data_IF_205781583237
#
_entry.id   IF_205781583237
#
_cell.length_a   1.000
_cell.length_b   1.000
_cell.length_c   1.000
_cell.angle_alpha   90.00
_cell.angle_beta   90.00
_cell.angle_gamma   90.00
#
_symmetry.space_group_name_H-M   'P 1'
#
loop_
_entity.id
_entity.type
_entity.pdbx_description
1 polymer ?
#
# COMPACT_ATOMS: atom_id res chain seq x y z
N UNK A 1 40.31 1.18 -23.57
CA UNK A 1 38.65 0.93 -24.21
C UNK A 1 38.41 -0.46 -22.96
N UNK A 2 37.27 -0.04 -22.75
CA UNK A 2 35.90 0.47 -22.38
C UNK A 2 35.72 0.65 -21.11
N UNK A 3 34.82 2.05 -20.60
CA UNK A 3 34.78 2.69 -19.90
C UNK A 3 32.88 1.62 -20.10
N UNK A 4 32.59 1.03 -18.89
CA UNK A 4 30.86 0.41 -18.94
C UNK A 4 30.18 1.83 -18.13
N UNK A 5 30.08 2.94 -18.18
CA UNK A 5 29.43 4.08 -17.15
C UNK A 5 27.93 3.46 -17.73
N UNK A 6 27.04 2.77 -18.31
CA UNK A 6 25.64 3.13 -18.47
C UNK A 6 24.96 2.26 -18.03
N UNK A 7 24.96 1.05 -17.13
CA UNK A 7 23.68 0.66 -16.74
C UNK A 7 23.14 1.67 -16.14
N UNK A 8 22.43 3.16 -16.83
CA UNK A 8 21.29 4.21 -16.80
C UNK A 8 20.43 2.98 -16.59
N UNK A 9 19.56 2.61 -15.29
CA UNK A 9 18.38 1.86 -15.58
C UNK A 9 17.17 3.16 -16.40
N UNK A 10 16.80 2.59 -17.70
CA UNK A 10 16.10 3.51 -18.32
C UNK A 10 14.65 3.43 -17.53
N UNK A 11 14.31 2.68 -16.57
CA UNK A 11 13.05 2.75 -15.84
C UNK A 11 12.93 4.29 -15.30
N UNK A 12 12.12 4.74 -16.13
CA UNK A 12 11.66 6.45 -15.35
C UNK A 12 11.08 6.44 -14.41
N UNK A 13 11.76 7.41 -13.35
CA UNK A 13 11.49 7.44 -12.10
C UNK A 13 10.07 7.34 -11.61
N UNK A 14 9.07 6.47 -10.77
CA UNK A 14 7.60 6.54 -11.02
C UNK A 14 6.98 7.52 -10.75
N UNK A 15 6.59 7.97 -11.58
CA UNK A 15 5.69 9.65 -12.10
C UNK A 15 4.84 9.67 -11.60
N UNK A 16 4.62 11.10 -10.98
CA UNK A 16 3.78 11.78 -10.10
C UNK A 16 2.06 11.13 -10.39
N UNK A 17 2.07 10.04 -11.29
CA UNK A 17 0.73 9.53 -11.43
C UNK A 17 0.92 8.10 -10.65
N UNK A 18 1.45 7.29 -10.42
CA UNK A 18 2.16 6.37 -9.20
C UNK A 18 2.38 6.94 -7.98
N UNK A 19 2.62 7.56 -7.63
CA UNK A 19 2.49 8.55 -6.30
C UNK A 19 1.54 8.58 -5.86
N UNK A 20 0.63 9.22 -6.76
CA UNK A 20 -0.97 9.24 -6.50
C UNK A 20 -1.69 8.72 -6.18
N UNK A 21 -1.69 7.32 -7.38
CA UNK A 21 -2.57 6.33 -7.11
C UNK A 21 -2.00 5.41 -5.70
N UNK A 22 -1.02 5.21 -5.32
CA UNK A 22 -0.81 4.83 -3.94
C UNK A 22 -0.82 5.81 -3.27
N UNK A 23 -1.29 7.02 -3.03
CA UNK A 23 -1.98 7.53 -1.94
C UNK A 23 -3.37 7.31 -1.99
N UNK A 24 -4.21 7.74 -3.11
CA UNK A 24 -5.27 7.14 -3.28
C UNK A 24 -5.84 5.28 -2.62
N UNK A 25 -5.00 4.93 -3.15
CA UNK A 25 -5.15 3.26 -2.37
C UNK A 25 -5.07 3.61 -0.72
N UNK A 26 -4.01 4.06 -0.14
CA UNK A 26 -3.71 4.22 1.74
C UNK A 26 -5.02 4.81 1.56
N UNK A 27 -5.53 5.67 1.31
CA UNK A 27 -7.09 6.44 1.46
C UNK A 27 -8.42 6.28 1.61
N UNK A 28 -7.83 4.75 0.41
CA UNK A 28 -9.30 4.04 0.12
C UNK A 28 -9.36 3.01 1.18
N UNK A 29 -8.07 2.82 1.98
CA UNK A 29 -7.87 1.84 2.31
C UNK A 29 -8.25 2.24 4.35
N UNK A 30 -8.00 3.34 4.30
CA UNK A 30 -7.92 4.05 5.82
C UNK A 30 -9.71 4.31 5.91
N UNK A 31 -10.45 4.49 5.20
CA UNK A 31 -11.89 5.18 4.82
C UNK A 31 -12.45 3.61 4.70
N UNK A 32 -12.10 3.01 4.03
CA UNK A 32 -12.31 1.56 3.75
C UNK A 32 -12.76 0.73 5.58
N UNK A 33 -11.80 1.06 6.50
CA UNK A 33 -11.56 0.36 7.61
C UNK A 33 -12.79 0.67 8.52
N UNK A 34 -12.86 1.70 8.47
CA UNK A 34 -14.03 2.14 9.05
C UNK A 34 -15.25 1.50 8.56
N UNK A 35 -15.44 1.72 7.40
CA UNK A 35 -16.72 1.17 6.78
C UNK A 35 -16.91 -0.43 7.23
N UNK A 36 -15.78 -1.46 7.35
CA UNK A 36 -15.75 -2.35 7.45
C UNK A 36 -15.73 -2.62 8.98
N UNK A 37 -15.19 -1.81 10.00
CA UNK A 37 -15.89 -1.69 11.43
C UNK A 37 -17.13 -1.88 11.36
N UNK A 38 -17.85 -0.78 10.71
CA UNK A 38 -19.33 -0.36 10.91
C UNK A 38 -20.18 -1.47 10.51
N UNK A 39 -19.89 -2.64 9.24
CA UNK A 39 -20.50 -3.32 8.79
C UNK A 39 -20.13 -4.61 9.73
N UNK A 40 -19.16 -4.98 10.28
CA UNK A 40 -18.29 -6.33 11.25
C UNK A 40 -19.46 -5.91 12.52
N UNK A 41 -19.13 -4.67 13.03
CA UNK A 41 -20.30 -4.70 14.21
C UNK A 41 -21.49 -5.00 14.30
N UNK A 42 -21.99 -5.03 13.11
CA UNK A 42 -23.43 -5.06 13.12
C UNK A 42 -23.72 -6.73 12.78
N UNK A 43 -22.80 -7.07 11.85
CA UNK A 43 -22.77 -8.56 11.82
C UNK A 43 -22.51 -9.90 12.84
N UNK A 44 -23.45 -10.70 12.44
CA UNK A 44 -23.68 -11.95 13.69
C UNK A 44 -22.47 -12.85 13.65
N UNK A 45 -22.07 -13.43 14.24
CA UNK A 45 -21.00 -14.34 14.57
C UNK A 45 -19.46 -14.78 13.74
N UNK A 46 -19.16 -15.19 13.12
CA UNK A 46 -18.02 -15.23 12.55
C UNK A 46 -17.73 -14.72 11.44
N UNK A 47 -18.60 -13.55 10.69
CA UNK A 47 -18.60 -13.34 9.91
C UNK A 47 -18.10 -11.71 10.27
N UNK A 48 -18.85 -11.60 11.14
CA UNK A 48 -18.24 -9.92 12.29
C UNK A 48 -17.15 -9.94 12.86
N UNK A 49 -16.76 -10.64 12.87
CA UNK A 49 -15.39 -11.20 13.65
C UNK A 49 -14.19 -11.29 12.16
N UNK A 50 -14.59 -12.10 11.14
CA UNK A 50 -13.64 -11.69 10.28
C UNK A 50 -13.82 -10.08 9.57
N UNK A 51 -15.17 -9.56 9.29
CA UNK A 51 -15.28 -7.88 9.08
C UNK A 51 -14.08 -7.11 9.93
N UNK A 52 -14.02 -7.35 11.35
CA UNK A 52 -13.42 -6.68 12.08
C UNK A 52 -12.03 -7.05 12.16
N UNK A 53 -11.60 -8.12 11.90
CA UNK A 53 -10.10 -8.24 11.59
C UNK A 53 -9.99 -8.08 10.57
N UNK A 54 -10.55 -7.93 8.84
CA UNK A 54 -10.23 -7.25 7.32
C UNK A 54 -9.88 -5.87 8.23
N UNK A 55 -11.10 -4.76 8.52
CA UNK A 55 -10.89 -3.81 9.17
C UNK A 55 -9.50 -3.63 9.71
N UNK A 56 -8.71 -4.04 10.62
CA UNK A 56 -7.67 -3.77 11.61
C UNK A 56 -6.79 -3.98 10.36
N UNK A 57 -7.08 -4.99 9.34
CA UNK A 57 -5.82 -5.28 8.78
C UNK A 57 -5.54 -4.16 8.01
N UNK A 58 -6.67 -3.69 7.00
CA UNK A 58 -6.89 -2.34 6.13
C UNK A 58 -6.60 -1.61 6.70
N UNK A 59 -6.84 -1.52 7.73
CA UNK A 59 -5.71 0.05 8.84
C UNK A 59 -4.76 -0.34 8.56
N UNK A 60 -3.89 -1.13 9.03
CA UNK A 60 -2.89 -1.60 9.05
C UNK A 60 -1.95 -1.35 8.24
N UNK A 61 -2.26 -1.37 6.70
CA UNK A 61 -2.19 -1.19 5.24
C UNK A 61 -2.07 -0.12 5.38
N UNK A 62 -3.48 0.95 5.27
CA UNK A 62 -2.90 2.13 4.94
C UNK A 62 -2.08 2.75 5.47
N UNK A 63 -1.08 2.74 6.48
CA UNK A 63 0.47 3.01 7.34
C UNK A 63 1.34 2.65 6.72
N UNK A 64 1.30 1.17 6.92
CA UNK A 64 2.40 0.37 6.69
C UNK A 64 2.82 0.89 4.92
N UNK A 65 2.00 0.36 4.00
CA UNK A 65 1.91 0.85 2.57
C UNK A 65 3.12 2.03 2.39
N UNK A 66 3.01 3.26 2.81
CA UNK A 66 3.71 4.67 2.38
C UNK A 66 4.86 4.20 3.63
N UNK A 67 5.27 3.49 4.78
CA UNK A 67 5.98 3.91 5.46
C UNK A 67 7.07 2.55 5.27
N UNK A 68 6.96 1.91 4.75
CA UNK A 68 7.46 0.36 4.93
C UNK A 68 7.34 -0.48 3.23
N UNK A 69 6.56 -0.43 2.80
CA UNK A 69 6.54 -1.27 1.64
C UNK A 69 7.44 -0.41 0.52
N UNK A 70 6.62 1.09 -0.03
CA UNK A 70 6.67 1.62 -0.33
C UNK A 70 8.64 2.09 -0.48
N UNK A 71 9.26 2.23 0.31
CA UNK A 71 10.63 2.45 0.62
C UNK A 71 11.33 1.32 0.21
N UNK A 72 10.56 0.21 0.79
CA UNK A 72 11.70 -1.25 0.05
C UNK A 72 11.40 -1.95 -0.86
N UNK A 73 10.81 -1.15 -2.16
CA UNK A 73 10.14 -1.55 -2.72
C UNK A 73 11.14 -0.33 -3.92
N UNK A 74 11.37 0.82 -3.46
CA UNK A 74 12.15 1.62 -4.45
C UNK A 74 13.41 1.20 -3.94
N UNK A 75 14.35 0.62 -3.02
CA UNK A 75 15.76 0.09 -2.90
C UNK A 75 15.68 -1.02 -3.53
N UNK A 76 14.83 -1.75 -4.00
CA UNK A 76 15.15 -3.05 -4.37
C UNK A 76 14.92 -2.62 -6.43
N UNK A 77 14.31 -1.90 -6.49
CA UNK A 77 14.16 -1.04 -8.01
C UNK A 77 15.94 -0.63 -7.98
N UNK A 78 16.53 -0.15 -7.61
CA UNK A 78 17.40 0.06 -6.77
C UNK A 78 18.53 -0.75 -7.65
N UNK A 79 18.66 -1.75 -7.20
CA UNK A 79 20.03 -3.33 -7.35
C UNK A 79 19.61 -3.61 -8.97
#
# INVERSE_FOLDING_TARGET
MASDETAYSTDPAPGAPARAATGVLCLLLFVGSFALFTIGFEADGAAGALLVTAAIVAFGLAFAIPTTILPALEERDRR
#
